data_IF_374570330196
#
_entry.id   IF_374570330196
#
_cell.length_a   1.000
_cell.length_b   1.000
_cell.length_c   1.000
_cell.angle_alpha   90.00
_cell.angle_beta   90.00
_cell.angle_gamma   90.00
#
_symmetry.space_group_name_H-M   'P 1'
#
loop_
_entity.id
_entity.type
_entity.pdbx_description
1 polymer ?
#
# COMPACT_ATOMS: atom_id res chain seq x y z
N UNK A 1 -7.71 24.76 -9.57
CA UNK A 1 -7.81 25.65 -8.75
C UNK A 1 -8.44 27.09 -9.03
N UNK A 2 -9.36 27.30 -8.88
CA UNK A 2 -9.81 28.67 -8.97
C UNK A 2 -9.25 29.64 -8.12
N UNK A 3 -8.57 30.73 -8.55
CA UNK A 3 -7.70 31.58 -7.52
C UNK A 3 -8.52 32.51 -6.87
N UNK A 4 -8.73 32.24 -5.40
CA UNK A 4 -9.61 33.14 -4.74
C UNK A 4 -8.87 34.07 -3.85
N UNK A 5 -9.13 35.13 -3.90
CA UNK A 5 -8.61 36.28 -3.38
C UNK A 5 -9.41 36.80 -2.39
N UNK A 6 -8.74 37.01 -1.56
CA UNK A 6 -9.50 37.83 -0.17
C UNK A 6 -8.93 39.68 0.28
N UNK A 7 -9.74 40.00 -0.27
CA UNK A 7 -9.33 42.07 -0.07
C UNK A 7 -9.40 42.22 1.41
N UNK A 8 -8.33 42.65 2.26
CA UNK A 8 -8.59 43.26 3.22
C UNK A 8 -8.19 45.05 3.16
N UNK A 9 -8.60 45.77 4.11
CA UNK A 9 -8.67 47.09 4.13
C UNK A 9 -7.72 47.05 5.92
N UNK A 10 -7.56 48.58 5.79
CA UNK A 10 -6.72 48.60 7.59
C UNK A 10 -8.01 48.86 8.21
N UNK A 11 -9.23 48.66 8.11
CA UNK A 11 -10.30 48.83 9.39
C UNK A 11 -10.34 47.21 10.10
N UNK A 12 -10.25 47.15 11.41
CA UNK A 12 -10.54 46.20 12.40
C UNK A 12 -11.47 45.03 11.65
N UNK A 13 -12.76 45.79 11.63
CA UNK A 13 -13.47 44.74 10.85
C UNK A 13 -12.96 44.02 9.60
N UNK A 14 -12.98 45.04 8.56
CA UNK A 14 -12.09 44.17 7.79
C UNK A 14 -11.01 43.01 7.71
N UNK A 15 -9.70 43.38 9.01
CA UNK A 15 -9.04 42.45 9.17
C UNK A 15 -9.80 41.19 10.06
N UNK A 16 -10.84 41.37 10.80
CA UNK A 16 -11.67 40.31 10.81
C UNK A 16 -12.36 39.23 10.18
N UNK A 17 -13.04 40.22 9.01
CA UNK A 17 -13.61 39.40 7.74
C UNK A 17 -12.96 38.56 7.00
N UNK A 18 -11.81 39.02 6.86
CA UNK A 18 -9.93 38.49 6.26
C UNK A 18 -9.76 37.38 6.72
N UNK A 19 -9.73 37.40 8.11
CA UNK A 19 -9.37 36.32 9.10
C UNK A 19 -10.69 35.05 9.31
N UNK A 20 -12.05 35.74 9.11
CA UNK A 20 -12.69 34.06 8.88
C UNK A 20 -13.05 33.14 7.63
N UNK A 21 -12.78 34.64 6.52
CA UNK A 21 -12.30 34.02 5.30
C UNK A 21 -11.19 32.84 5.31
N UNK A 22 -9.85 33.02 5.48
CA UNK A 22 -8.97 32.49 5.53
C UNK A 22 -9.57 30.62 6.70
N UNK A 23 -10.22 31.10 7.53
CA UNK A 23 -10.99 29.82 8.51
C UNK A 23 -11.54 29.20 7.25
N UNK A 24 -12.36 29.80 7.03
CA UNK A 24 -13.47 28.59 6.07
C UNK A 24 -12.52 28.10 4.70
N UNK A 25 -11.32 28.84 4.19
CA UNK A 25 -11.07 28.48 3.27
C UNK A 25 -9.65 27.01 3.66
N UNK A 26 -9.30 27.30 5.16
CA UNK A 26 -8.40 25.88 5.59
C UNK A 26 -9.28 24.93 5.88
N UNK A 27 -10.75 25.15 6.45
CA UNK A 27 -11.43 23.85 6.81
C UNK A 27 -11.73 23.20 4.79
N UNK A 28 -12.41 24.32 4.12
CA UNK A 28 -12.08 23.73 3.00
C UNK A 28 -11.32 23.08 2.22
N UNK A 29 -10.00 23.55 2.05
CA UNK A 29 -8.72 22.74 1.90
C UNK A 29 -8.51 21.44 2.50
N UNK A 30 -8.77 21.54 3.89
CA UNK A 30 -8.15 20.26 4.44
C UNK A 30 -9.51 19.49 4.57
N UNK A 31 -10.62 19.53 4.23
CA UNK A 31 -11.45 18.36 3.72
C UNK A 31 -11.30 18.29 2.33
N UNK A 32 -10.67 18.68 1.63
CA UNK A 32 -10.45 18.21 0.11
C UNK A 32 -9.01 17.43 0.27
N UNK A 33 -8.46 17.90 1.47
CA UNK A 33 -7.03 16.90 1.54
C UNK A 33 -7.35 15.69 1.81
N UNK A 34 -8.35 15.14 3.06
CA UNK A 34 -9.29 14.23 3.95
C UNK A 34 -9.80 13.31 2.72
N UNK A 35 -10.23 14.03 1.53
CA UNK A 35 -11.25 13.24 1.08
C UNK A 35 -10.18 12.61 -0.20
N UNK A 36 -9.04 13.20 -0.90
CA UNK A 36 -7.77 13.15 -1.22
C UNK A 36 -7.27 12.01 -0.78
N UNK A 37 -7.22 11.72 0.37
CA UNK A 37 -6.20 10.95 0.95
C UNK A 37 -6.98 9.51 1.38
N UNK A 38 -8.12 9.57 1.50
CA UNK A 38 -9.44 8.74 1.45
C UNK A 38 -9.60 7.53 -0.13
N UNK A 39 -9.79 8.92 -0.93
CA UNK A 39 -9.72 7.95 -2.35
C UNK A 39 -8.83 7.17 -2.72
N UNK A 40 -7.19 7.49 -2.37
CA UNK A 40 -6.53 7.40 -2.94
C UNK A 40 -6.20 5.73 -2.08
N UNK A 41 -6.36 5.72 -0.41
CA UNK A 41 -6.32 4.85 0.28
C UNK A 41 -7.53 3.93 -0.07
N UNK A 42 -8.58 3.82 -0.40
CA UNK A 42 -9.41 3.33 -0.77
C UNK A 42 -9.77 2.25 -1.99
N UNK A 43 -9.20 2.82 -3.32
CA UNK A 43 -7.98 2.76 -4.23
C UNK A 43 -7.06 1.45 -4.12
N UNK A 44 -6.18 1.93 -3.62
CA UNK A 44 -4.81 0.76 -3.52
C UNK A 44 -5.31 -0.35 -2.36
N UNK A 45 -6.48 -0.35 -1.33
CA UNK A 45 -7.10 -1.39 -1.04
C UNK A 45 -7.99 -2.27 -1.37
N UNK A 46 -8.73 -2.06 -2.46
CA UNK A 46 -9.48 -2.94 -3.08
C UNK A 46 -8.58 -3.52 -4.18
N UNK A 47 -7.40 -3.02 -4.45
CA UNK A 47 -5.83 -3.43 -5.37
C UNK A 47 -5.49 -5.04 -4.73
N UNK A 48 -5.11 -4.56 -3.74
CA UNK A 48 -4.77 -5.33 -2.21
C UNK A 48 -5.92 -6.65 -2.21
N UNK A 49 -7.00 -5.86 -2.16
CA UNK A 49 -8.17 -7.36 -1.68
C UNK A 49 -8.36 -8.19 -3.11
N UNK A 50 -8.69 -7.75 -3.71
CA UNK A 50 -8.36 -8.23 -5.85
C UNK A 50 -7.40 -9.10 -5.91
N UNK A 51 -6.31 -8.65 -5.73
CA UNK A 51 -5.03 -9.76 -6.27
C UNK A 51 -5.13 -10.83 -4.72
N UNK A 52 -5.59 -10.73 -3.81
CA UNK A 52 -5.66 -11.69 -2.31
C UNK A 52 -6.60 -12.35 -2.92
N UNK A 53 -7.81 -12.31 -3.20
CA UNK A 53 -9.15 -12.88 -3.57
C UNK A 53 -8.47 -13.97 -4.98
N UNK A 54 -7.80 -13.66 -5.39
CA UNK A 54 -7.52 -14.02 -6.76
C UNK A 54 -6.55 -15.44 -6.68
N UNK A 55 -5.90 -15.29 -5.73
CA UNK A 55 -4.82 -16.25 -5.38
C UNK A 55 -5.32 -17.51 -4.12
N UNK A 56 -5.19 -19.15 -4.95
CA UNK A 56 -5.75 -19.93 -4.41
C UNK A 56 -5.64 -20.24 -3.04
N UNK A 57 -6.60 -20.80 -2.02
CA UNK A 57 -6.91 -20.73 -1.11
C UNK A 57 -5.88 -21.52 -0.08
N UNK A 58 -5.45 -22.39 -0.71
CA UNK A 58 -4.02 -22.97 -0.02
C UNK A 58 -3.02 -22.41 -0.01
N UNK A 59 -3.09 -21.55 -0.95
CA UNK A 59 -1.44 -20.53 -1.03
C UNK A 59 -1.66 -19.39 -0.08
N UNK A 60 -2.95 -18.74 -0.32
CA UNK A 60 -2.90 -17.53 0.64
C UNK A 60 -3.21 -17.05 1.81
N UNK A 61 -3.56 -18.75 2.84
CA UNK A 61 -3.73 -18.63 3.89
C UNK A 61 -5.08 -17.59 4.92
N UNK A 62 -4.57 -17.65 6.63
CA UNK A 62 -5.16 -16.28 6.78
C UNK A 62 -4.74 -15.13 6.45
N UNK A 63 -5.39 -13.99 6.43
CA UNK A 63 -4.51 -12.70 5.74
C UNK A 63 -6.29 -11.63 6.38
N UNK A 64 -5.52 -10.38 6.65
CA UNK A 64 -6.10 -9.43 6.95
C UNK A 64 -5.81 -8.07 6.49
N UNK A 65 -6.95 -7.54 5.87
CA UNK A 65 -6.09 -5.71 5.34
C UNK A 65 -6.99 -4.63 6.02
N UNK A 66 -6.37 -3.75 6.05
CA UNK A 66 -6.65 -2.56 6.92
C UNK A 66 -6.50 -1.13 6.00
N UNK A 67 -6.60 -0.32 6.43
CA UNK A 67 -6.49 1.26 6.29
C UNK A 67 -6.12 2.02 7.51
N UNK A 68 -4.81 2.77 8.07
CA UNK A 68 -4.40 3.48 9.04
C UNK A 68 -4.20 4.74 8.79
N UNK A 69 -5.05 5.43 9.32
CA UNK A 69 -5.23 6.85 8.63
C UNK A 69 -4.06 7.69 10.02
N UNK A 70 -3.81 8.14 9.32
CA UNK A 70 -2.81 9.84 10.31
C UNK A 70 -3.29 10.99 10.47
N UNK A 71 -3.56 11.20 11.82
CA UNK A 71 -4.28 12.22 11.97
C UNK A 71 -3.91 13.33 12.85
N UNK A 72 -3.85 14.83 12.54
CA UNK A 72 -3.05 15.76 13.34
C UNK A 72 -4.89 16.69 13.28
N UNK A 73 -5.62 15.95 14.24
CA UNK A 73 -6.92 17.09 13.99
C UNK A 73 -8.01 16.61 12.81
N UNK A 74 -7.29 16.81 11.64
CA UNK A 74 -7.93 15.78 10.23
C UNK A 74 -6.61 14.78 9.98
N UNK A 75 -7.20 14.31 8.69
CA UNK A 75 -6.72 13.08 7.89
C UNK A 75 -5.47 13.73 7.27
N UNK A 76 -4.04 13.46 7.56
CA UNK A 76 -2.89 14.27 6.75
C UNK A 76 -2.14 12.84 5.70
N UNK A 77 -2.14 11.47 6.11
CA UNK A 77 -2.01 10.72 5.48
C UNK A 77 -2.49 9.34 5.84
N UNK A 78 -1.79 7.88 5.48
CA UNK A 78 -2.71 6.71 5.47
C UNK A 78 -1.79 5.58 4.94
N UNK A 79 -1.89 4.54 5.50
CA UNK A 79 -1.24 3.63 5.11
C UNK A 79 -2.26 2.67 5.06
N UNK A 80 -1.41 1.59 3.68
CA UNK A 80 -2.09 0.17 3.55
C UNK A 80 -1.79 -1.34 4.37
N UNK A 81 -2.21 -1.81 5.15
CA UNK A 81 -1.17 -3.03 5.78
C UNK A 81 -1.97 -3.99 5.23
N UNK A 82 -1.47 -5.29 4.79
CA UNK A 82 -1.80 -6.53 4.59
C UNK A 82 -0.83 -7.40 5.57
N UNK A 83 -1.54 -8.35 6.49
CA UNK A 83 -1.41 -8.87 7.62
C UNK A 83 -1.53 -10.61 7.21
N UNK A 84 -0.59 -11.44 7.77
CA UNK A 84 -1.07 -12.49 7.48
C UNK A 84 0.01 -13.70 7.43
N UNK A 85 0.26 -14.79 7.62
CA UNK A 85 1.56 -15.89 7.80
C UNK A 85 1.90 -16.02 6.52
N UNK A 86 1.47 -16.12 5.20
CA UNK A 86 2.07 -16.08 3.73
C UNK A 86 2.21 -14.59 3.46
N UNK A 87 2.01 -13.46 3.89
CA UNK A 87 1.65 -12.27 3.09
C UNK A 87 3.29 -11.97 2.28
N UNK A 88 4.40 -12.20 3.01
CA UNK A 88 5.54 -11.82 2.17
C UNK A 88 6.22 -12.40 1.45
N UNK A 89 5.77 -14.01 1.10
CA UNK A 89 5.72 -15.13 0.18
C UNK A 89 4.99 -15.06 -0.99
N UNK A 90 3.64 -14.25 -0.42
CA UNK A 90 2.94 -13.32 -1.69
C UNK A 90 3.39 -12.44 -2.47
N UNK A 91 3.79 -11.24 -1.61
CA UNK A 91 4.84 -10.61 -1.83
C UNK A 91 5.81 -10.81 -2.57
N UNK A 92 6.17 -11.59 -2.19
CA UNK A 92 7.90 -11.45 -2.90
C UNK A 92 8.63 -13.08 -3.44
N UNK A 93 7.36 -13.59 -3.79
CA UNK A 93 8.01 -14.93 -3.80
C UNK A 93 8.61 -16.27 -2.87
N UNK A 94 8.62 -17.34 -2.85
CA UNK A 94 9.62 -18.36 -2.18
C UNK A 94 9.79 -19.70 -3.08
N UNK A 95 10.78 -20.06 -3.04
CA UNK A 95 11.51 -21.22 -3.82
C UNK A 95 11.92 -21.09 -5.10
N UNK A 96 13.29 -21.90 -5.72
CA UNK A 96 13.57 -21.36 -6.49
C UNK A 96 12.90 -22.01 -8.02
N UNK A 97 11.64 -23.04 -7.54
CA UNK A 97 10.25 -23.31 -8.97
C UNK A 97 10.24 -22.05 -9.41
N UNK A 98 9.63 -21.08 -8.68
CA UNK A 98 9.22 -19.91 -9.41
C UNK A 98 10.23 -18.57 -9.84
N UNK A 99 11.59 -18.70 -10.01
CA UNK A 99 12.43 -18.26 -10.34
C UNK A 99 12.52 -16.61 -9.89
N UNK A 100 13.24 -15.82 -10.30
CA UNK A 100 13.71 -14.45 -10.18
C UNK A 100 12.13 -13.91 -10.55
N UNK A 101 11.82 -13.27 -9.20
CA UNK A 101 10.36 -12.76 -9.22
C UNK A 101 11.02 -11.62 -10.60
N UNK A 102 9.33 -11.23 -11.02
CA UNK A 102 9.25 -9.53 -11.67
C UNK A 102 9.08 -8.61 -10.78
N UNK A 103 9.80 -8.95 -9.43
CA UNK A 103 9.55 -7.52 -8.47
C UNK A 103 10.36 -6.38 -8.75
N UNK A 104 9.94 -5.00 -9.71
CA UNK A 104 11.08 -4.35 -9.97
C UNK A 104 11.50 -3.35 -8.68
N UNK A 105 12.83 -3.77 -8.43
CA UNK A 105 13.59 -2.96 -7.60
C UNK A 105 13.54 -1.59 -8.05
N UNK A 106 14.29 -0.52 -7.43
CA UNK A 106 14.99 1.04 -7.96
C UNK A 106 15.82 0.50 -8.66
N UNK A 107 16.36 -0.14 -7.98
CA UNK A 107 18.00 -0.53 -7.91
C UNK A 107 18.24 -1.57 -9.69
N UNK A 108 16.83 -1.95 -10.04
CA UNK A 108 17.15 -2.99 -11.20
C UNK A 108 17.27 -4.31 -10.66
N UNK A 109 17.68 -4.53 -9.71
CA UNK A 109 17.37 -6.01 -8.75
C UNK A 109 15.91 -6.46 -8.97
N UNK A 110 15.62 -7.19 -8.52
CA UNK A 110 14.65 -8.16 -8.26
C UNK A 110 14.56 -8.60 -7.09
N UNK A 111 13.39 -8.57 -6.49
CA UNK A 111 12.84 -9.06 -5.04
C UNK A 111 12.65 -10.46 -5.64
N UNK A 112 12.53 -11.51 -4.43
CA UNK A 112 12.57 -12.68 -4.67
C UNK A 112 13.92 -13.59 -3.61
N UNK A 113 14.08 -14.49 -4.49
CA UNK A 113 15.28 -15.05 -3.84
C UNK A 113 16.35 -14.83 -3.12
N UNK A 114 16.64 -12.84 -3.38
CA UNK A 114 17.48 -12.50 -2.80
C UNK A 114 17.23 -11.92 -1.21
N UNK A 115 15.69 -11.61 -0.66
CA UNK A 115 15.40 -11.01 0.38
C UNK A 115 15.41 -12.36 1.26
N UNK A 116 15.80 -13.60 1.53
CA UNK A 116 16.91 -13.79 2.59
C UNK A 116 18.38 -14.10 2.25
N UNK A 117 18.79 -13.45 3.64
CA UNK A 117 20.32 -13.61 2.76
C UNK A 117 21.17 -14.51 3.89
N UNK A 118 20.80 -15.83 3.41
CA UNK A 118 21.68 -17.19 3.45
C UNK A 118 22.55 -17.36 2.69
N UNK A 119 23.39 -16.17 2.15
CA UNK A 119 24.89 -16.51 1.28
C UNK A 119 25.49 -17.82 1.97
N UNK A 120 25.38 -18.52 2.96
CA UNK A 120 26.51 -18.84 3.57
C UNK A 120 25.79 -20.56 4.14
N UNK A 121 24.48 -20.73 4.05
CA UNK A 121 24.27 -21.88 4.08
C UNK A 121 22.89 -22.50 3.37
N UNK A 122 22.78 -23.49 2.40
CA UNK A 122 21.96 -23.53 1.45
C UNK A 122 20.72 -24.11 2.94
N UNK A 123 19.58 -23.07 2.45
CA UNK A 123 18.19 -23.36 2.91
C UNK A 123 17.67 -24.28 2.79
N UNK A 124 16.61 -25.16 3.29
CA UNK A 124 16.14 -26.17 2.36
C UNK A 124 14.72 -25.51 1.30
N UNK A 125 14.95 -23.92 1.41
CA UNK A 125 13.68 -23.29 0.30
C UNK A 125 14.61 -23.50 -0.64
N UNK A 126 15.87 -22.98 -0.68
CA UNK A 126 16.65 -23.65 -2.29
C UNK A 126 16.94 -24.58 -2.99
N UNK A 127 15.96 -26.09 -2.31
CA UNK A 127 16.26 -26.98 -3.08
C UNK A 127 15.05 -26.92 -4.16
N UNK A 128 15.54 -27.86 -4.92
CA UNK A 128 14.51 -27.69 -6.27
C UNK A 128 13.72 -28.75 -6.17
N UNK A 129 13.68 -29.70 -5.63
CA UNK A 129 12.87 -30.97 -5.08
C UNK A 129 11.94 -29.95 -3.84
N UNK A 130 11.90 -28.80 -3.28
CA UNK A 130 11.40 -28.60 -2.40
C UNK A 130 11.88 -28.72 -1.08
N UNK A 131 10.89 -27.94 -0.08
CA UNK A 131 10.97 -28.31 1.87
C UNK A 131 10.03 -28.99 2.30
N UNK A 132 9.85 -29.58 3.40
CA UNK A 132 9.12 -29.51 4.12
C UNK A 132 9.21 -28.53 5.41
N UNK A 133 7.83 -27.99 5.79
CA UNK A 133 7.59 -27.39 7.26
C UNK A 133 6.29 -27.58 7.69
N UNK A 134 6.59 -27.30 8.82
CA UNK A 134 5.33 -27.60 10.14
C UNK A 134 4.77 -26.35 10.60
N UNK A 135 3.52 -26.67 10.22
CA UNK A 135 2.21 -25.61 10.85
C UNK A 135 2.15 -25.57 12.11
N UNK A 136 1.52 -24.23 12.61
CA UNK A 136 1.48 -24.06 13.85
C UNK A 136 0.12 -25.26 14.57
N UNK A 137 -0.72 -26.20 13.62
CA UNK A 137 -1.09 -27.59 14.26
C UNK A 137 -0.17 -28.23 14.92
N UNK A 138 1.27 -28.28 14.03
CA UNK A 138 1.99 -29.75 14.28
C UNK A 138 2.28 -30.62 12.82
N UNK A 139 1.38 -29.93 11.78
CA UNK A 139 1.42 -30.45 10.79
C UNK A 139 2.40 -30.74 9.91
N UNK A 140 2.75 -31.61 9.44
CA UNK A 140 3.90 -31.33 8.04
C UNK A 140 3.67 -31.25 6.87
N UNK A 141 4.07 -30.40 6.10
CA UNK A 141 3.26 -30.15 4.82
C UNK A 141 4.97 -30.05 4.34
N UNK A 142 4.70 -30.52 2.49
CA UNK A 142 5.86 -30.46 0.91
C UNK A 142 5.41 -28.68 0.74
N UNK A 143 6.48 -28.25 0.48
CA UNK A 143 6.53 -26.77 -0.43
C UNK A 143 7.39 -27.14 -1.47
N UNK A 144 6.99 -26.41 -3.09
CA UNK A 144 8.02 -26.50 -3.92
C UNK A 144 7.88 -24.95 -4.56
N UNK A 145 7.31 -24.14 -2.88
CA UNK A 145 7.62 -22.40 -2.73
C UNK A 145 6.57 -21.84 -3.82
N UNK A 146 6.29 -20.19 -3.80
CA UNK A 146 4.61 -20.07 -4.50
C UNK A 146 5.60 -18.77 -5.43
N UNK A 147 4.74 -18.57 -6.48
CA UNK A 147 4.68 -17.09 -6.60
C UNK A 147 4.77 -16.04 -6.07
N UNK A 148 5.43 -15.15 -6.89
CA UNK A 148 5.17 -13.85 -6.72
C UNK A 148 3.73 -13.08 -7.12
N UNK A 149 2.53 -12.77 -6.22
CA UNK A 149 1.29 -12.19 -6.70
C UNK A 149 1.42 -10.71 -6.67
N UNK A 150 2.10 -10.17 -5.54
CA UNK A 150 2.99 -8.95 -5.03
C UNK A 150 1.34 -8.10 -5.44
N UNK A 151 0.31 -8.07 -4.34
CA UNK A 151 -0.58 -7.12 -3.62
C UNK A 151 -0.37 -6.02 -3.91
N UNK A 152 0.84 -5.86 -2.69
CA UNK A 152 1.35 -4.22 -2.84
C UNK A 152 1.61 -3.00 -3.57
N UNK A 153 2.47 -3.88 -4.16
CA UNK A 153 3.15 -3.49 -5.53
C UNK A 153 2.20 -2.97 -6.43
N UNK A 154 1.03 -3.86 -6.81
CA UNK A 154 0.20 -3.73 -7.68
C UNK A 154 -0.66 -2.37 -7.01
N UNK A 155 -0.94 -2.47 -5.70
CA UNK A 155 -1.62 -0.76 -5.69
C UNK A 155 -0.66 -0.04 -5.20
N UNK A 156 0.69 0.00 -5.30
CA UNK A 156 1.37 1.41 -5.20
C UNK A 156 1.05 1.72 -6.76
N UNK A 157 1.29 0.86 -7.95
CA UNK A 157 1.23 1.06 -9.00
C UNK A 157 0.03 1.68 -9.16
N UNK A 158 -1.01 1.28 -8.96
CA UNK A 158 -2.26 1.78 -9.34
C UNK A 158 -2.92 3.30 -8.38
N UNK A 159 -1.93 3.64 -7.12
CA UNK A 159 -2.07 4.61 -6.82
C UNK A 159 -1.58 6.16 -7.44
N UNK A 160 -0.07 5.56 -7.77
CA UNK A 160 1.22 6.54 -8.23
C UNK A 160 -0.01 7.06 -10.00
N UNK A 161 -0.50 5.93 -10.52
CA UNK A 161 -1.23 6.49 -11.84
C UNK A 161 -2.34 7.09 -11.62
N UNK A 162 -3.54 6.99 -10.61
CA UNK A 162 -4.50 7.21 -10.36
C UNK A 162 -4.24 8.88 -9.59
N UNK A 163 -3.43 9.07 -8.61
CA UNK A 163 -2.92 10.23 -8.22
C UNK A 163 -3.38 11.58 -8.66
N UNK A 164 -2.86 11.92 -9.89
CA UNK A 164 -3.45 12.94 -10.90
C UNK A 164 -4.61 13.19 -11.01
N UNK A 165 -5.12 12.47 -11.54
CA UNK A 165 -6.54 11.88 -11.66
C UNK A 165 -7.56 12.48 -10.87
N UNK A 166 -7.38 11.61 -9.40
CA UNK A 166 -8.28 11.73 -8.09
C UNK A 166 -8.10 13.47 -7.58
N UNK A 167 -6.34 14.24 -8.14
CA UNK A 167 -6.18 15.45 -7.78
C UNK A 167 -6.93 16.54 -7.94
N UNK A 168 -6.87 16.30 -9.42
CA UNK A 168 -8.16 17.06 -10.45
C UNK A 168 -9.26 17.05 -10.16
N UNK A 169 -10.46 15.77 -9.75
CA UNK A 169 -11.37 15.58 -9.53
C UNK A 169 -11.67 16.29 -8.19
N UNK A 170 -10.86 16.23 -7.18
CA UNK A 170 -10.91 16.62 -5.72
C UNK A 170 -10.70 18.53 -5.81
N UNK A 171 -8.97 18.72 -6.32
CA UNK A 171 -9.03 19.97 -5.96
C UNK A 171 -9.37 20.93 -7.19
N UNK A 172 -9.93 20.46 -8.13
CA UNK A 172 -9.89 20.88 -9.58
C UNK A 172 -11.29 21.83 -10.15
#
# INVERSE_FOLDING_TARGET
MSKKIIECGLSQKSIQDAIDQLKVYQTELNNKNELFVKRLSELGLEVVQTTMESIPDEEKGSYYTEIIYDKQGNIIGSSIRLSGNNVLFIEFSAGITYGTNDYPLPSGNSYGMGTYPSKKEKSDWDNPNGWWYTDESGQSHHSYGNRAYMPMYHAEQAIVIAVRKIAKEVFG
#
